data_IF_587348696144
#
_entry.id   IF_587348696144
#
_cell.length_a   1.000
_cell.length_b   1.000
_cell.length_c   1.000
_cell.angle_alpha   90.00
_cell.angle_beta   90.00
_cell.angle_gamma   90.00
#
_symmetry.space_group_name_H-M   'P 1'
#
loop_
_entity.id
_entity.type
_entity.pdbx_description
1 polymer ?
#
# COMPACT_ATOMS: atom_id res chain seq x y z
N UNK A 1 22.11 -2.40 3.82
CA UNK A 1 21.46 -2.57 5.25
C UNK A 1 20.58 -2.75 5.44
N UNK A 2 19.83 -3.67 6.56
CA UNK A 2 18.64 -4.26 6.63
C UNK A 2 17.68 -3.49 7.46
N UNK A 3 16.86 -3.52 6.49
CA UNK A 3 15.06 -3.13 7.26
C UNK A 3 14.01 -3.45 6.94
N UNK A 4 13.05 -3.17 7.36
CA UNK A 4 11.77 -3.86 6.98
C UNK A 4 11.30 -3.15 5.83
N UNK A 5 10.73 -3.88 4.75
CA UNK A 5 10.48 -3.59 3.35
C UNK A 5 9.18 -3.18 2.87
N UNK A 6 8.49 -4.14 3.62
CA UNK A 6 6.72 -4.43 3.15
C UNK A 6 6.26 -4.39 4.91
N UNK A 7 4.61 -4.09 5.19
CA UNK A 7 4.01 -4.24 6.47
C UNK A 7 2.59 -4.22 6.00
N UNK A 8 2.06 -5.29 6.36
CA UNK A 8 0.33 -5.62 5.69
C UNK A 8 -0.37 -4.91 6.97
N UNK A 9 -1.32 -4.24 6.43
CA UNK A 9 -2.38 -3.48 6.95
C UNK A 9 -3.68 -3.44 6.76
N UNK A 10 -4.20 -4.82 7.78
CA UNK A 10 -5.76 -5.19 7.09
C UNK A 10 -6.93 -3.75 6.97
N UNK A 11 -7.46 -3.39 6.08
CA UNK A 11 -8.21 -2.42 5.92
C UNK A 11 -9.36 -2.48 5.59
N UNK A 12 -10.53 -1.67 5.93
CA UNK A 12 -12.00 -2.30 6.17
C UNK A 12 -11.97 -2.39 4.20
N UNK A 13 -11.99 -1.70 3.28
CA UNK A 13 -11.93 -1.29 2.35
C UNK A 13 -10.50 -0.80 1.40
N UNK A 14 -10.77 -1.24 -0.18
CA UNK A 14 -9.33 -1.35 -0.15
C UNK A 14 -9.39 0.26 -1.15
N UNK A 15 -10.37 0.85 -1.67
CA UNK A 15 -10.53 1.95 -2.33
C UNK A 15 -10.49 3.31 -1.69
N UNK A 16 -11.17 3.22 -0.42
CA UNK A 16 -11.20 4.03 0.31
C UNK A 16 -9.73 4.16 0.62
N UNK A 17 -8.98 2.94 1.27
CA UNK A 17 -7.54 2.74 2.36
C UNK A 17 -6.75 3.63 0.86
N UNK A 18 -7.13 2.92 -0.21
CA UNK A 18 -5.92 3.58 -1.45
C UNK A 18 -5.78 5.41 -1.53
N UNK A 19 -7.16 5.51 -1.65
CA UNK A 19 -7.21 6.97 -1.80
C UNK A 19 -6.69 7.82 0.01
N UNK A 20 -7.17 7.34 0.65
CA UNK A 20 -6.61 7.87 2.17
C UNK A 20 -5.21 7.95 1.61
N UNK A 21 -4.33 7.26 1.61
CA UNK A 21 -3.19 6.94 1.15
C UNK A 21 -2.24 7.50 0.52
N UNK A 22 -2.61 7.38 -1.18
CA UNK A 22 -2.45 8.01 -2.26
C UNK A 22 -2.87 9.73 -2.22
N UNK A 23 -3.94 10.16 -1.87
CA UNK A 23 -4.40 11.29 -1.84
C UNK A 23 -4.42 12.18 -0.49
N UNK A 24 -4.45 11.76 0.31
CA UNK A 24 -4.21 12.32 1.72
C UNK A 24 -3.07 12.54 1.99
N UNK A 25 -2.43 11.80 2.22
CA UNK A 25 -0.86 11.11 2.83
C UNK A 25 0.32 11.28 1.68
N UNK A 26 -0.02 11.41 0.20
CA UNK A 26 0.77 11.45 -0.73
C UNK A 26 1.75 9.90 -0.70
N UNK A 27 0.78 9.34 -0.58
CA UNK A 27 2.04 7.56 -1.52
C UNK A 27 2.02 7.57 -2.03
N UNK A 28 2.50 6.36 -2.97
CA UNK A 28 2.35 6.11 -4.74
C UNK A 28 1.28 4.57 -4.36
N UNK A 29 0.40 4.67 -5.34
CA UNK A 29 0.44 3.24 -5.70
C UNK A 29 1.35 2.58 -6.29
N UNK A 30 1.93 1.52 -6.12
CA UNK A 30 3.03 0.67 -6.40
C UNK A 30 2.34 -0.79 -7.45
N UNK A 31 1.29 -1.21 -6.70
CA UNK A 31 0.77 -2.22 -7.15
C UNK A 31 -0.67 -2.68 -7.14
N UNK A 32 -1.81 -2.78 -8.05
CA UNK A 32 -2.92 -3.35 -7.60
C UNK A 32 -3.08 -4.20 -8.53
N UNK A 33 -3.48 -5.64 -7.88
CA UNK A 33 -3.83 -6.73 -8.81
C UNK A 33 -4.53 -7.33 -8.01
N UNK A 34 -5.51 -8.30 -9.00
CA UNK A 34 -6.77 -9.35 -7.94
C UNK A 34 -5.87 -10.90 -7.89
N UNK A 35 -6.40 -11.40 -6.94
CA UNK A 35 -5.70 -12.38 -6.77
C UNK A 35 -6.75 -13.75 -6.44
N UNK A 36 -6.41 -14.69 -6.53
CA UNK A 36 -6.98 -15.71 -7.02
C UNK A 36 -8.36 -16.39 -5.45
N UNK A 37 -7.55 -15.19 -4.22
CA UNK A 37 -8.78 -16.20 -3.59
C UNK A 37 -10.00 -14.58 -3.42
N UNK A 38 -9.82 -14.22 -4.31
CA UNK A 38 -10.89 -12.82 -4.66
C UNK A 38 -10.72 -12.01 -3.72
N UNK A 39 -9.28 -11.38 -3.40
CA UNK A 39 -8.57 -10.02 -2.55
C UNK A 39 -7.92 -9.55 -3.64
N UNK A 40 -7.50 -8.18 -3.16
CA UNK A 40 -6.38 -7.37 -3.94
C UNK A 40 -5.04 -7.66 -3.68
N UNK A 41 -4.17 -8.10 -4.23
CA UNK A 41 -2.49 -7.25 -3.65
C UNK A 41 -2.70 -6.04 -4.52
N UNK A 42 -2.98 -4.68 -3.04
CA UNK A 42 -2.52 -3.52 -3.37
C UNK A 42 -1.32 -2.90 -2.44
N UNK A 43 -0.14 -2.42 -2.85
CA UNK A 43 0.89 -1.86 -2.27
C UNK A 43 1.24 -0.18 -2.53
N UNK A 44 1.05 0.02 -1.59
CA UNK A 44 1.40 1.62 -1.59
C UNK A 44 2.37 1.77 -1.10
N UNK A 45 3.36 2.97 -1.30
CA UNK A 45 4.57 3.72 -0.84
C UNK A 45 4.78 4.81 -0.43
N UNK A 46 5.65 5.30 0.40
CA UNK A 46 6.23 7.11 0.45
C UNK A 46 6.39 7.47 -0.69
N UNK A 47 5.81 8.69 -1.16
CA UNK A 47 5.93 9.48 -2.00
C UNK A 47 7.32 9.99 -2.42
N UNK A 48 7.94 10.38 -3.31
CA UNK A 48 9.15 11.19 -4.20
C UNK A 48 9.81 11.68 -3.26
N UNK A 49 11.13 11.21 -2.82
CA UNK A 49 11.78 11.68 -1.82
C UNK A 49 11.81 11.30 -0.49
N UNK A 50 10.98 10.53 -0.25
CA UNK A 50 10.53 9.87 0.84
C UNK A 50 11.34 8.23 0.63
N UNK A 51 12.18 7.43 2.21
CA UNK A 51 12.30 6.59 2.18
C UNK A 51 11.22 5.98 3.68
N UNK A 52 11.23 4.51 3.31
CA UNK A 52 10.45 3.63 4.33
C UNK A 52 10.14 2.39 3.88
N UNK A 53 9.13 1.94 4.65
CA UNK A 53 8.58 0.96 4.28
C UNK A 53 7.32 0.67 3.38
N UNK A 54 7.15 0.12 2.48
CA UNK A 54 5.94 -0.08 1.86
C UNK A 54 4.78 -0.99 2.87
N UNK A 55 3.26 -0.62 1.93
CA UNK A 55 2.39 -1.01 2.95
C UNK A 55 1.00 -2.05 1.82
N UNK A 56 1.20 -3.01 2.36
CA UNK A 56 0.22 -4.04 2.06
C UNK A 56 -1.03 -3.96 2.56
N UNK A 57 -1.94 -3.55 1.81
CA UNK A 57 -3.61 -3.30 1.93
C UNK A 57 -4.23 -4.48 1.92
N UNK A 58 -4.71 -4.83 2.84
CA UNK A 58 -5.19 -6.62 2.74
C UNK A 58 -6.60 -6.38 3.59
#
# INVERSE_FOLDING_TARGET
MRRIALVTLVVHDYDEAIRFYTEALGFRLTEDAPRPDGGRWVVVEPGAGRTGAALLLA
#
